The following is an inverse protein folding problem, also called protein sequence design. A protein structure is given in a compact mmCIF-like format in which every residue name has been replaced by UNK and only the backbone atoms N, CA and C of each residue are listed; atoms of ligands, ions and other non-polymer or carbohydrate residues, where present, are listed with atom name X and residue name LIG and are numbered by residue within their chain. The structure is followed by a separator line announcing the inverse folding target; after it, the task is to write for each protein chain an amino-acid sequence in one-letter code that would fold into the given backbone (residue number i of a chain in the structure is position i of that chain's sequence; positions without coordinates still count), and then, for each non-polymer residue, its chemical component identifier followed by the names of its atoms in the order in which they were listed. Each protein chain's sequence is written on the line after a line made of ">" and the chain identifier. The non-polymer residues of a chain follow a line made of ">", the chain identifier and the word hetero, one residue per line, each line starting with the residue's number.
data_IF_824452909678
#
_entry.id   IF_824452909678
#
_cell.length_a   1.000
_cell.length_b   1.000
_cell.length_c   1.000
_cell.angle_alpha   90.00
_cell.angle_beta   90.00
_cell.angle_gamma   90.00
#
_symmetry.space_group_name_H-M   'P 1'
#
loop_
_entity.id
_entity.type
_entity.pdbx_description
1 polymer ?
#
# COMPACT_ATOMS: atom_id res chain seq x y z
N UNK A 1 -4.28 -16.45 -11.53
CA UNK A 1 -5.61 -16.04 -11.14
C UNK A 1 -5.64 -14.41 -10.90
N UNK A 2 -6.67 -13.85 -11.98
CA UNK A 2 -7.21 -12.19 -11.97
C UNK A 2 -7.80 -11.88 -10.56
N UNK A 3 -7.05 -11.26 -9.73
CA UNK A 3 -8.04 -10.33 -8.36
C UNK A 3 -8.54 -9.20 -9.17
N UNK A 4 -9.98 -9.19 -9.20
CA UNK A 4 -10.64 -8.45 -9.49
C UNK A 4 -11.38 -7.69 -8.12
N UNK A 5 -11.99 -6.81 -8.76
CA UNK A 5 -12.28 -5.83 -7.33
C UNK A 5 -13.45 -7.00 -7.07
N UNK A 6 -13.97 -7.66 -7.49
CA UNK A 6 -15.44 -8.51 -6.47
C UNK A 6 -14.36 -9.59 -5.69
N UNK A 7 -13.31 -10.08 -5.57
CA UNK A 7 -12.46 -10.37 -4.80
C UNK A 7 -12.19 -9.86 -3.57
N UNK A 8 -12.44 -8.65 -3.63
CA UNK A 8 -12.10 -7.83 -2.39
C UNK A 8 -13.62 -8.00 -1.47
N UNK A 9 -14.40 -8.06 -1.82
CA UNK A 9 -15.59 -8.04 -1.56
C UNK A 9 -16.18 -9.13 -1.63
N UNK A 10 -15.80 -10.30 -2.14
CA UNK A 10 -15.94 -11.76 -1.46
C UNK A 10 -15.04 -12.07 -0.12
N UNK A 11 -13.93 -11.08 -0.06
CA UNK A 11 -13.24 -11.44 0.77
C UNK A 11 -13.55 -11.01 2.48
N UNK A 12 -14.52 -9.53 2.27
CA UNK A 12 -15.42 -9.18 3.34
C UNK A 12 -16.62 -9.74 3.76
N UNK A 13 -16.86 -10.28 2.85
CA UNK A 13 -18.14 -11.04 2.99
C UNK A 13 -17.96 -12.23 3.28
N UNK A 14 -16.89 -12.64 4.30
CA UNK A 14 -16.94 -14.11 4.76
C UNK A 14 -18.69 -14.77 4.38
N UNK A 15 -18.26 -15.76 4.17
CA UNK A 15 -19.69 -16.99 4.86
C UNK A 15 -20.93 -16.79 5.61
N UNK A 16 -19.76 -15.76 6.99
CA UNK A 16 -20.40 -15.70 8.26
C UNK A 16 -20.52 -14.12 8.66
N UNK A 17 -20.23 -13.69 7.90
CA UNK A 17 -20.65 -12.17 7.65
C UNK A 17 -19.61 -11.48 9.04
N UNK A 18 -18.96 -12.18 9.53
CA UNK A 18 -17.77 -12.00 10.36
C UNK A 18 -17.50 -10.63 10.50
N UNK A 19 -16.42 -10.35 9.23
CA UNK A 19 -15.98 -9.24 8.64
C UNK A 19 -16.60 -7.86 8.73
N UNK A 20 -17.96 -8.06 8.22
CA UNK A 20 -18.82 -7.07 8.58
C UNK A 20 -19.16 -6.42 9.67
N UNK A 21 -19.47 -7.24 10.55
CA UNK A 21 -19.73 -7.22 12.36
C UNK A 21 -18.53 -6.64 13.37
N UNK A 22 -16.92 -6.93 12.94
CA UNK A 22 -16.10 -6.57 13.41
C UNK A 22 -15.75 -5.39 13.10
N UNK A 23 -16.03 -4.40 12.09
CA UNK A 23 -15.87 -2.97 11.96
C UNK A 23 -14.47 -2.43 11.73
N UNK A 24 -13.44 -3.18 11.24
CA UNK A 24 -12.16 -2.16 11.56
C UNK A 24 -11.17 -3.55 12.44
N UNK A 25 -11.75 -4.87 12.83
CA UNK A 25 -10.69 -4.94 14.18
C UNK A 25 -9.75 -6.05 13.33
N UNK A 26 -9.80 -6.29 12.25
CA UNK A 26 -8.76 -7.20 11.95
C UNK A 26 -7.23 -6.70 11.82
N UNK A 27 -6.49 -7.55 12.41
CA UNK A 27 -5.15 -7.61 12.69
C UNK A 27 -4.20 -7.82 11.88
N UNK A 28 -4.52 -8.76 10.43
CA UNK A 28 -4.10 -9.72 10.40
C UNK A 28 -3.66 -9.31 8.92
N UNK A 29 -2.64 -9.66 8.11
CA UNK A 29 -2.57 -8.83 6.57
C UNK A 29 -2.70 -10.04 6.01
N UNK A 30 -3.48 -10.38 5.17
CA UNK A 30 -3.56 -11.47 3.91
C UNK A 30 -2.87 -11.63 2.98
N UNK A 31 -2.41 -12.92 2.36
CA UNK A 31 -1.65 -12.88 1.24
C UNK A 31 -2.32 -12.34 0.10
N UNK A 32 -3.57 -11.90 -0.40
CA UNK A 32 -4.18 -11.11 -1.27
C UNK A 32 -3.83 -9.87 -1.25
N UNK A 33 -4.10 -9.18 0.27
CA UNK A 33 -3.91 -8.01 1.10
C UNK A 33 -2.19 -7.50 0.88
N UNK A 34 -1.21 -8.45 0.79
CA UNK A 34 0.21 -8.14 0.41
C UNK A 34 0.28 -8.24 -1.16
N UNK A 35 0.21 -8.94 -1.43
CA UNK A 35 0.26 -8.82 -2.88
C UNK A 35 -0.14 -7.52 -4.12
N UNK A 36 -1.51 -7.11 -3.65
CA UNK A 36 -1.87 -5.75 -3.85
C UNK A 36 -1.15 -4.62 -2.87
N UNK A 37 -0.96 -4.52 -2.39
CA UNK A 37 0.35 -3.23 -1.35
C UNK A 37 1.50 -3.33 -2.13
N UNK A 38 2.34 -4.85 -2.41
CA UNK A 38 3.30 -4.60 -2.89
C UNK A 38 3.83 -5.15 -4.04
N UNK A 39 3.03 -5.67 -4.82
CA UNK A 39 3.00 -6.21 -6.45
C UNK A 39 2.64 -5.08 -7.45
N UNK A 40 1.26 -4.76 -6.44
CA UNK A 40 0.08 -3.97 -7.45
C UNK A 40 -1.09 -4.67 -8.07
N UNK A 41 -2.15 -4.49 -8.89
CA UNK A 41 -3.21 -4.65 -9.40
C UNK A 41 -3.01 -4.12 -10.83
N UNK A 42 -2.95 -4.66 -12.01
CA UNK A 42 -2.69 -3.88 -13.40
C UNK A 42 -4.04 -4.51 -14.47
N UNK A 43 -3.98 -3.70 -15.06
CA UNK A 43 -5.22 -3.69 -16.46
C UNK A 43 -5.07 -5.18 -16.94
N UNK A 44 -6.04 -5.88 -17.28
CA UNK A 44 -5.84 -6.71 -18.69
C UNK A 44 -6.58 -5.87 -19.81
N UNK A 45 -4.98 -6.02 -20.84
CA UNK A 45 -5.68 -5.54 -22.20
C UNK A 45 -6.64 -6.67 -22.99
N UNK A 46 -7.61 -5.98 -23.49
CA UNK A 46 -9.04 -6.38 -24.35
C UNK A 46 -8.71 -6.40 -25.68
N UNK A 47 -7.96 -5.71 -25.92
CA UNK A 47 -7.46 -5.44 -27.09
C UNK A 47 -6.16 -5.43 -28.06
N UNK A 48 -5.40 -6.27 -28.88
CA UNK A 48 -4.05 -6.26 -29.49
C UNK A 48 -3.62 -4.63 -28.95
N UNK A 49 -2.40 -5.22 -28.58
CA UNK A 49 -1.71 -3.12 -28.49
C UNK A 49 -1.77 -2.45 -27.54
N UNK A 50 -2.75 -2.87 -26.38
CA UNK A 50 -3.14 -1.81 -25.86
C UNK A 50 -2.28 -2.23 -24.67
N UNK A 51 -1.66 -0.87 -23.55
CA UNK A 51 -0.80 -1.18 -22.70
C UNK A 51 -1.16 -1.36 -21.17
N UNK A 52 -0.97 -2.55 -20.55
CA UNK A 52 -0.98 -2.57 -19.25
C UNK A 52 -0.31 -1.63 -18.70
N UNK A 53 -1.50 -1.50 -17.42
CA UNK A 53 -1.79 -0.13 -16.71
C UNK A 53 -1.54 -0.70 -14.93
N UNK A 54 -0.86 0.54 -14.10
CA UNK A 54 -0.99 -0.01 -12.75
C UNK A 54 -2.81 0.40 -12.70
N UNK A 55 -3.36 -0.05 -11.84
CA UNK A 55 -4.63 0.37 -11.34
C UNK A 55 -4.52 1.11 -9.69
N UNK A 56 -3.53 -0.18 -9.00
CA UNK A 56 -3.79 0.28 -7.36
C UNK A 56 -3.01 -0.37 -6.84
N UNK A 57 -2.08 -0.28 -5.50
CA UNK A 57 -1.32 -0.84 -4.94
C UNK A 57 0.02 -0.88 -5.65
N UNK A 58 1.02 -1.24 -5.18
CA UNK A 58 2.44 -1.85 -5.96
C UNK A 58 3.25 -0.81 -5.16
N UNK A 59 3.62 -0.36 -3.43
CA UNK A 59 4.45 0.13 -3.33
C UNK A 59 5.59 -0.45 -2.53
N UNK A 60 5.76 -1.74 -2.88
CA UNK A 60 7.26 -2.63 -2.35
C UNK A 60 7.90 -2.25 -4.05
N UNK A 61 9.07 -2.55 -3.96
CA UNK A 61 10.20 -3.02 -4.56
C UNK A 61 10.09 -4.09 -5.63
N UNK A 62 9.33 -5.02 -5.37
CA UNK A 62 8.59 -5.90 -6.26
C UNK A 62 7.41 -5.13 -7.82
N UNK A 63 6.67 -4.46 -6.37
CA UNK A 63 5.85 -3.79 -7.48
C UNK A 63 6.52 -2.32 -8.76
N UNK A 64 7.70 -2.21 -8.17
CA UNK A 64 8.79 -0.94 -9.00
C UNK A 64 9.14 -2.05 -10.15
N UNK A 65 9.49 -3.31 -9.79
CA UNK A 65 9.75 -4.30 -10.80
C UNK A 65 9.19 -4.93 -11.81
N UNK A 66 7.85 -4.73 -11.28
CA UNK A 66 6.92 -4.95 -12.35
C UNK A 66 6.75 -4.22 -13.23
N UNK A 67 6.56 -2.78 -13.14
CA UNK A 67 6.62 -1.55 -13.63
C UNK A 67 7.62 -1.74 -15.06
N UNK A 68 8.61 -2.32 -13.98
CA UNK A 68 10.47 -2.04 -15.50
C UNK A 68 10.14 -3.58 -16.16
N UNK A 69 9.38 -4.96 -16.14
CA UNK A 69 8.78 -5.96 -16.76
C UNK A 69 8.25 -5.39 -17.50
N UNK A 70 7.10 -4.51 -17.46
CA UNK A 70 5.52 -3.75 -18.64
C UNK A 70 6.24 -2.85 -18.92
N UNK A 71 7.26 -2.60 -19.12
CA UNK A 71 8.12 -1.03 -19.55
C UNK A 71 6.86 0.24 -19.40
N UNK A 72 6.50 -0.07 -17.81
CA UNK A 72 5.67 0.58 -17.11
C UNK A 72 6.59 2.20 -17.08
N UNK A 73 6.73 3.89 -17.32
CA UNK A 73 7.51 4.55 -16.96
C UNK A 73 6.83 5.07 -15.81
N UNK A 74 7.89 5.26 -14.54
CA UNK A 74 7.33 6.07 -13.37
C UNK A 74 8.65 7.14 -12.95
N UNK A 75 8.99 7.95 -12.14
CA UNK A 75 9.62 8.88 -11.83
C UNK A 75 9.61 9.25 -10.58
N UNK A 76 10.89 9.02 -9.92
CA UNK A 76 11.06 9.03 -8.45
C UNK A 76 11.39 10.75 -8.02
N UNK A 77 10.80 11.50 -7.73
CA UNK A 77 10.72 12.74 -7.80
C UNK A 77 11.04 12.83 -6.09
N UNK A 78 10.96 12.21 -5.19
CA UNK A 78 12.14 12.10 -3.53
C UNK A 78 12.33 11.01 -3.49
N UNK A 79 13.55 10.35 -2.26
CA UNK A 79 13.64 9.72 -1.96
C UNK A 79 13.90 10.09 0.01
N UNK A 80 13.26 10.04 0.66
CA UNK A 80 13.83 9.88 2.02
C UNK A 80 14.44 9.54 2.74
N UNK A 81 15.41 10.59 3.27
CA UNK A 81 17.12 9.73 4.08
C UNK A 81 16.12 8.06 5.24
N UNK A 82 15.18 7.56 5.40
CA UNK A 82 14.58 6.34 5.79
C UNK A 82 14.36 5.23 4.74
N UNK A 83 14.82 5.71 3.12
CA UNK A 83 14.61 5.34 2.09
C UNK A 83 12.82 5.30 1.49
N UNK A 84 11.87 5.40 1.97
CA UNK A 84 10.87 6.09 1.37
C UNK A 84 10.84 6.63 0.14
N UNK A 85 10.13 6.37 -1.28
CA UNK A 85 10.38 7.25 -2.35
C UNK A 85 8.81 7.42 -2.19
N UNK A 86 9.19 8.70 -3.18
CA UNK A 86 8.11 9.49 -3.68
C UNK A 86 7.96 10.05 -4.75
N UNK A 87 6.68 9.61 -5.81
CA UNK A 87 6.97 10.41 -7.25
C UNK A 87 5.74 9.82 -7.87
N UNK A 88 5.85 9.66 -9.38
CA UNK A 88 4.41 9.51 -10.17
C UNK A 88 4.73 8.06 -10.86
N UNK A 89 3.58 7.85 -11.66
CA UNK A 89 3.27 7.38 -12.45
C UNK A 89 2.50 7.61 -13.93
N UNK A 90 3.25 8.22 -14.91
CA UNK A 90 2.66 9.12 -15.46
C UNK A 90 0.95 8.68 -15.93
N UNK A 91 1.20 7.21 -16.86
CA UNK A 91 0.32 6.30 -17.27
C UNK A 91 -0.72 4.70 -16.32
N UNK A 92 -0.57 5.56 -15.35
CA UNK A 92 -1.39 5.20 -14.14
C UNK A 92 -2.91 5.15 -14.25
N UNK A 93 -3.30 4.13 -13.91
CA UNK A 93 -4.98 4.70 -14.32
C UNK A 93 -5.88 5.76 -13.34
N UNK A 94 -5.12 5.73 -12.38
CA UNK A 94 -5.72 6.89 -11.25
C UNK A 94 -4.85 8.05 -11.77
N UNK A 95 -5.79 9.46 -11.75
CA UNK A 95 -4.87 10.43 -12.42
C UNK A 95 -4.29 11.09 -11.47
N UNK A 96 -5.02 10.96 -9.89
CA UNK A 96 -4.09 11.34 -8.67
C UNK A 96 -2.74 10.93 -8.48
N UNK A 97 -2.49 9.49 -8.95
CA UNK A 97 -1.15 8.56 -9.46
C UNK A 97 -0.07 9.70 -10.73
N UNK A 98 -0.87 10.04 -10.98
CA UNK A 98 0.01 10.60 -12.58
C UNK A 98 1.49 11.99 -12.33
N UNK A 99 0.85 12.39 -11.62
CA UNK A 99 1.77 13.54 -11.14
C UNK A 99 2.33 14.39 -10.24
N UNK A 100 3.65 14.29 -10.07
CA UNK A 100 3.61 14.85 -8.55
C UNK A 100 4.22 13.73 -7.87
N UNK A 101 3.54 14.24 -6.53
CA UNK A 101 3.67 13.07 -5.49
C UNK A 101 3.17 12.00 -5.10
N UNK A 102 1.69 11.84 -6.32
CA UNK A 102 1.10 10.66 -6.44
C UNK A 102 1.22 9.48 -5.98
N UNK A 103 2.02 9.06 -6.21
CA UNK A 103 2.82 7.52 -5.86
C UNK A 103 3.63 7.32 -4.75
N UNK A 104 3.85 6.73 -4.27
CA UNK A 104 4.79 6.18 -2.73
C UNK A 104 5.62 4.77 -2.78
N UNK A 105 6.38 4.37 -2.47
CA UNK A 105 7.16 2.92 -2.85
C UNK A 105 8.25 2.91 -1.17
N UNK A 106 7.58 1.96 -0.36
CA UNK A 106 8.61 1.22 0.67
C UNK A 106 10.64 1.92 0.17
N UNK A 107 10.76 1.51 1.45
CA UNK A 107 12.41 1.73 1.17
C UNK A 107 12.74 0.50 0.13
N UNK A 108 13.73 0.09 -0.66
CA UNK A 108 14.06 -0.74 -1.58
C UNK A 108 14.82 -2.16 -0.53
N UNK A 109 15.32 -1.74 0.37
CA UNK A 109 15.06 -3.01 1.48
C UNK A 109 14.59 -3.97 2.03
N UNK A 110 13.30 -3.18 1.97
CA UNK A 110 12.35 -3.62 2.43
C UNK A 110 11.75 -5.50 1.71
N UNK A 111 11.18 -6.17 2.47
CA UNK A 111 11.07 -7.66 1.89
C UNK A 111 9.57 -7.06 2.11
N UNK A 112 8.81 -8.48 1.39
CA UNK A 112 7.15 -8.70 1.82
C UNK A 112 7.24 -8.83 3.22
N UNK A 113 8.07 -9.98 4.32
CA UNK A 113 8.05 -9.49 5.24
C UNK A 113 7.77 -8.84 5.71
N UNK A 114 8.76 -7.47 5.56
CA UNK A 114 8.48 -6.08 6.23
C UNK A 114 7.11 -5.30 6.30
N UNK A 115 6.74 -5.49 4.73
CA UNK A 115 5.47 -4.95 4.66
C UNK A 115 4.25 -5.52 5.39
N UNK A 116 3.99 -6.83 5.20
CA UNK A 116 2.97 -7.47 6.00
C UNK A 116 3.52 -7.47 7.80
N UNK A 117 4.75 -7.21 8.13
CA UNK A 117 4.64 -6.55 9.27
C UNK A 117 4.28 -5.42 9.88
N UNK A 118 4.43 -4.50 9.02
CA UNK A 118 4.60 -3.18 9.18
C UNK A 118 2.87 -2.83 8.83
N UNK A 119 2.26 -3.44 8.16
CA UNK A 119 0.88 -3.17 8.70
C UNK A 119 -0.31 -3.75 9.38
N UNK A 120 0.68 -4.99 9.76
CA UNK A 120 0.06 -5.73 11.17
C UNK A 120 0.50 -4.84 12.62
N UNK A 121 1.25 -4.39 12.57
CA UNK A 121 2.09 -3.72 13.62
C UNK A 121 1.28 -1.71 13.94
N UNK A 122 1.03 -1.59 12.86
CA UNK A 122 0.01 -0.65 12.19
C UNK A 122 -1.21 -0.88 12.59
N UNK A 123 -2.01 -1.95 12.54
CA UNK A 123 -3.49 -2.46 12.68
C UNK A 123 -3.14 -2.50 14.31
N UNK A 124 -2.44 -3.50 14.70
CA UNK A 124 -2.72 -3.87 16.24
C UNK A 124 -2.19 -2.25 17.12
N UNK A 125 -2.35 -1.35 16.91
CA UNK A 125 -1.85 0.02 17.91
C UNK A 125 -3.70 0.52 18.32
N UNK A 126 -3.28 0.59 19.47
CA UNK A 126 -4.55 0.56 20.51
C UNK A 126 -5.46 1.92 19.38
N UNK A 127 -4.82 2.81 18.86
CA UNK A 127 -5.65 3.83 18.63
C UNK A 127 -6.29 3.44 16.97
N UNK A 128 -5.73 2.81 16.46
CA UNK A 128 -5.85 1.63 15.28
C UNK A 128 -6.51 1.04 15.33
N UNK A 129 -7.17 0.11 16.61
CA UNK A 129 -8.18 -1.40 16.20
C UNK A 129 -9.15 -1.31 15.37
N UNK A 130 -9.93 -0.12 15.86
CA UNK A 130 -11.60 -0.35 15.69
C UNK A 130 -11.46 1.03 14.65
N UNK A 131 -10.45 1.40 13.35
CA UNK A 131 -10.60 1.77 12.47
C UNK A 131 -11.56 1.59 11.49
N UNK A 132 -12.35 2.87 11.20
CA UNK A 132 -13.59 2.53 10.21
C UNK A 132 -13.35 2.41 9.10
N UNK A 133 -13.84 1.51 7.73
CA UNK A 133 -13.51 1.50 6.42
C UNK A 133 -13.06 2.40 5.58
N UNK A 134 -12.37 2.55 5.00
CA UNK A 134 -11.74 3.31 3.70
C UNK A 134 -11.27 4.40 4.63
N UNK A 135 -11.23 4.80 5.97
CA UNK A 135 -10.07 5.53 6.57
C UNK A 135 -8.55 5.41 6.62
N UNK A 136 -8.00 6.00 6.47
CA UNK A 136 -5.92 5.71 6.92
C UNK A 136 -6.08 6.14 7.86
N UNK A 137 -5.24 4.89 8.49
CA UNK A 137 -4.77 5.57 9.85
C UNK A 137 -2.87 4.76 9.66
N UNK A 138 -2.45 5.32 10.57
CA UNK A 138 -1.17 5.56 10.57
C UNK A 138 -0.18 5.25 11.89
N UNK A 139 1.27 4.30 11.54
CA UNK A 139 1.81 3.86 12.61
C UNK A 139 3.37 3.86 12.34
N UNK A 140 4.16 3.93 12.90
CA UNK A 140 6.14 3.79 12.95
C UNK A 140 6.40 2.38 12.79
N UNK A 141 6.81 2.08 12.01
CA UNK A 141 7.82 0.67 11.86
C UNK A 141 8.92 0.89 11.14
N UNK A 142 9.97 0.06 11.14
CA UNK A 142 11.41 0.50 11.39
C UNK A 142 11.44 1.49 10.83
N UNK A 143 11.58 2.82 11.98
CA UNK A 143 11.77 4.29 11.72
C UNK A 143 10.83 4.75 10.05
N UNK A 144 9.88 3.89 9.74
CA UNK A 144 9.18 4.79 8.56
C UNK A 144 7.60 4.69 8.94
N UNK A 145 7.21 5.79 8.86
CA UNK A 145 5.98 6.18 8.86
C UNK A 145 4.23 5.24 7.90
N UNK A 146 3.97 4.38 8.65
CA UNK A 146 2.95 3.54 7.51
C UNK A 146 1.42 3.96 7.92
N UNK A 147 0.70 3.59 6.85
CA UNK A 147 -0.59 3.75 6.47
C UNK A 147 -1.00 2.21 6.53
N UNK A 148 -2.26 2.23 6.78
CA UNK A 148 -3.08 1.07 6.10
C UNK A 148 -4.87 1.47 6.37
N UNK A 149 -5.57 0.61 4.82
CA UNK A 149 -6.79 0.99 4.86
C UNK A 149 -7.89 -0.38 4.90
N UNK A 150 -8.49 -0.21 6.09
CA UNK A 150 -9.54 -1.45 5.71
C UNK A 150 -10.71 -1.30 4.97
N UNK A 151 -11.44 -2.49 4.36
CA UNK A 151 -12.26 -2.70 3.69
C UNK A 151 -12.99 -3.36 4.28
N UNK A 152 -14.47 -3.84 4.47
CA UNK A 152 -15.27 -4.60 5.29
C UNK A 152 -14.56 -5.41 6.09
N UNK A 153 -13.67 -4.51 6.81
CA UNK A 153 -13.32 -4.95 8.28
C UNK A 153 -11.94 -5.69 8.50
N UNK A 154 -11.47 -5.60 6.95
CA UNK A 154 -10.07 -6.62 6.87
C UNK A 154 -9.30 -5.44 6.38
N UNK A 155 -7.46 -5.88 6.30
CA UNK A 155 -6.83 -4.53 5.59
C UNK A 155 -6.81 -4.79 4.57
N UNK A 156 -7.22 -4.02 3.79
CA UNK A 156 -7.02 -3.94 2.47
C UNK A 156 -5.81 -3.73 1.82
N UNK A 157 -4.80 -2.68 2.29
CA UNK A 157 -3.91 -2.39 1.47
C UNK A 157 -3.11 -1.82 3.01
N UNK A 158 -1.68 -2.14 2.62
CA UNK A 158 -0.53 -1.66 3.08
C UNK A 158 0.57 -0.83 2.22
N UNK A 159 0.71 0.83 3.21
CA UNK A 159 0.85 1.72 2.13
C UNK A 159 2.38 2.66 3.15
N UNK A 160 3.28 2.97 2.48
CA UNK A 160 3.81 4.31 3.19
C UNK A 160 3.72 5.50 3.14
N UNK A 161 3.69 6.41 4.63
CA UNK A 161 3.36 7.66 4.39
C UNK A 161 3.60 8.63 3.17
N UNK A 162 3.56 9.36 2.39
CA UNK A 162 3.81 10.35 1.70
C UNK A 162 4.83 10.96 2.29
N UNK A 163 4.74 11.80 3.35
CA UNK A 163 4.99 12.42 4.32
C UNK A 163 5.53 11.62 5.34
N UNK A 164 6.97 11.47 5.20
CA UNK A 164 8.04 11.12 6.61
C UNK A 164 9.00 12.13 7.30
N UNK A 165 7.99 13.19 7.09
CA UNK A 165 8.96 14.33 8.14
C UNK A 165 8.79 14.37 9.46
N UNK A 166 7.82 13.57 9.95
CA UNK A 166 7.57 13.53 11.64
C UNK A 166 8.30 12.49 12.26
N UNK A 167 8.58 11.34 11.39
CA UNK A 167 9.73 10.54 11.38
C UNK A 167 11.16 10.74 11.74
N UNK A 168 11.05 11.74 10.29
CA UNK A 168 12.76 12.18 10.38
C UNK A 168 12.63 13.32 10.99
N UNK A 169 12.06 14.36 11.93
CA UNK A 169 12.24 15.08 12.54
C UNK A 169 12.46 14.60 14.44
N UNK A 170 11.85 13.74 14.65
CA UNK A 170 11.68 12.73 15.94
C UNK A 170 13.63 12.74 15.87
N UNK A 171 13.82 11.81 14.66
CA UNK A 171 15.29 11.34 14.66
C UNK A 171 16.32 12.30 14.89
N UNK A 172 16.52 13.14 14.47
CA UNK A 172 17.10 14.96 14.55
C UNK A 172 16.99 15.09 16.22
N UNK A 173 15.87 15.26 16.88
CA UNK A 173 15.82 15.40 18.18
C UNK A 173 16.79 14.43 19.43
N UNK A 174 16.57 13.24 18.82
CA UNK A 174 17.78 12.58 19.40
C UNK A 174 19.10 12.85 19.25
N UNK A 175 19.57 12.94 18.10
CA UNK A 175 20.89 13.16 18.09
C UNK A 175 21.79 14.71 18.20
N UNK A 176 20.13 15.92 18.76
CA UNK A 176 21.00 17.25 18.75
C UNK A 176 21.33 17.37 20.86
#
# INVERSE_FOLDING_TARGET
>A
MSITESGWYDMGTSKNGRYLNTKGSARSVSDFALVHSNEGRYTKPSQKGERIRLVSGGHGQTGMNQLDKYGIAYNIEKTYSNGVRVGNIPNHKYKKKRNSMGQVWFPKTWSTKDIRRAGEHVAGLKANRHSPDGKPVFGVYKGVRVGIIRRHGIIATVFPDADQSSVLKKRRKKHG
#
